data_IF_844822247566
#
_entry.id   IF_844822247566
#
_cell.length_a   1.000
_cell.length_b   1.000
_cell.length_c   1.000
_cell.angle_alpha   90.00
_cell.angle_beta   90.00
_cell.angle_gamma   90.00
#
_symmetry.space_group_name_H-M   'P 1'
#
loop_
_entity.id
_entity.type
_entity.pdbx_description
1 polymer ?
#
# COMPACT_ATOMS: atom_id res chain seq x y z
N UNK A 1 30.73 -12.80 -13.16
CA UNK A 1 30.37 -11.46 -13.49
C UNK A 1 29.31 -10.90 -14.15
N UNK A 2 28.81 -11.40 -15.27
CA UNK A 2 27.48 -10.69 -15.95
C UNK A 2 26.49 -12.03 -15.41
N UNK A 3 26.53 -12.66 -15.27
CA UNK A 3 25.21 -13.76 -14.34
C UNK A 3 25.25 -13.23 -12.84
N UNK A 4 26.32 -13.07 -12.39
CA UNK A 4 26.21 -12.08 -10.61
C UNK A 4 25.83 -10.75 -10.87
N UNK A 5 25.67 -9.98 -11.94
CA UNK A 5 25.20 -8.59 -11.89
C UNK A 5 24.03 -8.70 -12.38
N UNK A 6 23.38 -9.79 -12.92
CA UNK A 6 22.00 -9.66 -13.97
C UNK A 6 20.95 -10.71 -12.29
N UNK A 7 21.87 -11.36 -11.09
CA UNK A 7 20.91 -12.14 -10.30
C UNK A 7 20.98 -10.79 -9.28
N UNK A 8 21.80 -10.20 -9.26
CA UNK A 8 21.63 -8.85 -7.99
C UNK A 8 20.97 -7.52 -8.35
N UNK A 9 20.78 -7.19 -9.96
CA UNK A 9 19.79 -6.70 -10.27
C UNK A 9 18.10 -7.06 -10.43
N UNK A 10 18.14 -8.31 -10.67
CA UNK A 10 16.91 -8.75 -10.53
C UNK A 10 16.45 -9.12 -9.27
N UNK A 11 17.26 -8.95 -7.75
CA UNK A 11 17.06 -9.30 -6.85
C UNK A 11 16.69 -7.60 -6.84
N UNK A 12 17.47 -7.01 -6.42
CA UNK A 12 17.27 -5.03 -6.18
C UNK A 12 16.25 -4.73 -6.81
N UNK A 13 15.32 -5.06 -8.19
CA UNK A 13 14.38 -5.21 -8.85
C UNK A 13 13.25 -6.13 -7.30
N UNK A 14 13.03 -6.91 -7.47
CA UNK A 14 12.12 -7.15 -6.39
C UNK A 14 12.25 -6.76 -5.56
N UNK A 15 13.15 -5.98 -4.69
CA UNK A 15 12.74 -5.17 -3.41
C UNK A 15 12.87 -3.58 -3.63
N UNK A 16 12.87 -3.64 -4.74
CA UNK A 16 11.93 -2.51 -5.08
C UNK A 16 10.67 -2.13 -5.40
N UNK A 17 9.91 -3.36 -6.00
CA UNK A 17 8.52 -3.51 -5.64
C UNK A 17 7.89 -4.32 -4.66
N UNK A 18 8.24 -4.46 -3.89
CA UNK A 18 8.18 -4.92 -2.44
C UNK A 18 8.03 -3.52 -2.15
N UNK A 19 8.64 -2.58 -2.20
CA UNK A 19 8.25 -1.45 -1.00
C UNK A 19 7.80 -0.62 -1.65
N UNK A 20 8.03 -0.42 -3.27
CA UNK A 20 6.53 0.37 -3.85
C UNK A 20 5.33 -0.09 -3.50
N UNK A 21 4.59 -1.70 -3.27
CA UNK A 21 3.38 -2.15 -2.60
C UNK A 21 3.18 -1.84 -1.74
N UNK A 22 4.43 -1.95 -0.72
CA UNK A 22 4.35 -1.36 0.79
C UNK A 22 3.91 -0.20 0.87
N UNK A 23 4.10 1.12 0.40
CA UNK A 23 3.84 2.02 0.03
C UNK A 23 2.29 2.01 0.09
N UNK A 24 1.67 1.23 -0.83
CA UNK A 24 -0.12 1.26 -1.10
C UNK A 24 -0.62 0.74 0.25
N UNK A 25 -0.16 0.21 1.06
CA UNK A 25 -0.62 -0.59 2.42
C UNK A 25 -1.32 0.36 3.14
N UNK A 26 -1.12 1.66 2.89
CA UNK A 26 -1.30 2.49 3.79
C UNK A 26 -2.21 3.37 3.12
N UNK A 27 -3.65 3.14 3.09
CA UNK A 27 -4.82 3.50 2.19
C UNK A 27 -5.48 3.71 3.66
N UNK A 28 -6.65 5.45 3.33
CA UNK A 28 -7.07 5.62 4.85
C UNK A 28 -8.66 5.73 4.34
N UNK A 29 -9.19 5.07 5.06
CA UNK A 29 -10.94 4.98 4.26
C UNK A 29 -11.83 6.07 4.34
N UNK A 30 -11.91 6.42 2.97
CA UNK A 30 -12.63 7.75 2.55
C UNK A 30 -14.17 7.54 3.07
N UNK A 31 -14.12 6.37 3.83
CA UNK A 31 -16.16 5.93 3.97
C UNK A 31 -16.65 5.52 2.14
N UNK A 32 -16.03 5.18 1.31
CA UNK A 32 -16.18 4.89 0.36
C UNK A 32 -17.48 3.81 0.09
N UNK A 33 -17.75 3.10 1.32
CA UNK A 33 -19.30 2.17 1.43
C UNK A 33 -20.19 2.67 1.85
N UNK A 34 -19.94 3.64 2.79
CA UNK A 34 -21.22 4.51 2.90
C UNK A 34 -21.31 5.48 2.19
N UNK A 35 -20.28 6.43 1.68
CA UNK A 35 -20.72 7.23 0.32
C UNK A 35 -21.23 6.80 -0.81
N UNK A 36 -21.13 5.73 -1.47
CA UNK A 36 -22.15 4.79 -2.16
C UNK A 36 -23.46 4.56 -1.94
N UNK A 37 -24.30 4.08 -0.25
CA UNK A 37 -24.72 3.89 0.15
C UNK A 37 -25.45 5.38 -0.20
N UNK A 38 -25.04 6.60 0.90
CA UNK A 38 -25.77 7.87 0.69
C UNK A 38 -26.09 8.19 -0.97
N UNK A 39 -25.32 7.95 -1.69
CA UNK A 39 -25.39 8.16 -3.09
C UNK A 39 -26.36 7.71 -3.94
N UNK A 40 -26.72 6.29 -3.48
CA UNK A 40 -27.42 5.74 -4.13
C UNK A 40 -29.25 5.78 -3.13
N UNK A 41 -29.03 6.99 -2.27
CA UNK A 41 -30.30 7.20 -1.53
C UNK A 41 -30.40 8.68 -1.90
N UNK A 42 -29.65 9.32 -2.48
CA UNK A 42 -29.86 10.65 -2.63
C UNK A 42 -29.06 11.95 -1.93
N UNK A 43 -28.35 11.50 -1.15
CA UNK A 43 -27.84 12.17 -0.02
C UNK A 43 -26.47 12.68 -0.51
N UNK A 44 -26.17 13.60 -0.35
CA UNK A 44 -24.99 14.32 0.00
C UNK A 44 -23.68 12.69 0.70
N UNK A 45 -22.70 13.36 0.20
CA UNK A 45 -21.25 12.48 0.24
C UNK A 45 -20.86 13.20 1.89
N UNK A 46 -20.10 12.20 2.86
CA UNK A 46 -19.98 12.31 3.75
C UNK A 46 -18.84 13.47 3.86
N UNK A 47 -18.71 14.63 4.34
CA UNK A 47 -17.36 15.54 4.63
C UNK A 47 -16.48 14.97 5.11
N UNK A 48 -14.96 15.20 4.74
CA UNK A 48 -13.55 14.49 4.93
C UNK A 48 -13.34 14.13 6.38
N UNK A 49 -13.98 15.66 7.28
CA UNK A 49 -13.90 15.19 9.01
C UNK A 49 -14.04 13.81 9.57
N UNK A 50 -15.02 13.27 8.32
CA UNK A 50 -15.75 11.80 9.11
C UNK A 50 -14.49 10.91 8.19
N UNK A 51 -13.66 11.10 7.72
CA UNK A 51 -12.92 9.87 7.49
C UNK A 51 -12.14 9.35 8.42
N UNK A 52 -12.13 8.13 8.10
CA UNK A 52 -11.13 7.08 9.35
C UNK A 52 -9.68 7.85 9.50
N UNK A 53 -9.11 8.01 10.11
CA UNK A 53 -7.94 8.48 10.85
C UNK A 53 -6.82 7.22 10.65
N UNK A 54 -7.32 5.83 10.66
CA UNK A 54 -6.83 4.46 11.22
C UNK A 54 -6.34 4.17 9.52
N UNK A 55 -5.54 3.89 9.55
CA UNK A 55 -4.99 3.53 8.10
C UNK A 55 -5.62 1.89 8.18
N UNK A 56 -6.26 1.57 6.95
CA UNK A 56 -5.99 0.35 6.68
C UNK A 56 -5.36 -0.47 6.14
N UNK A 57 -4.67 -1.47 6.45
CA UNK A 57 -3.66 -2.47 5.59
C UNK A 57 -4.42 -3.30 4.56
N UNK A 58 -4.15 -3.22 3.71
CA UNK A 58 -4.40 -4.15 2.38
C UNK A 58 -3.34 -5.01 2.28
N UNK A 59 -4.02 -6.32 2.66
CA UNK A 59 -3.11 -7.60 2.65
C UNK A 59 -3.66 -7.73 0.87
N UNK A 60 -2.62 -7.67 0.53
CA UNK A 60 -2.94 -8.69 -1.39
C UNK A 60 -2.60 -9.87 -0.94
N UNK A 61 -4.00 -10.82 -1.16
CA UNK A 61 -3.46 -12.06 -1.64
C UNK A 61 -2.66 -12.46 -2.66
N UNK A 62 -2.18 -13.57 -2.87
CA UNK A 62 -1.51 -13.64 -4.10
C UNK A 62 -2.85 -14.45 -4.85
N UNK A 63 -2.07 -14.46 -6.55
CA UNK A 63 -2.69 -13.81 -7.41
C UNK A 63 -3.27 -15.64 -7.85
N UNK A 64 -3.41 -16.15 -7.42
CA UNK A 64 -3.95 -17.44 -7.42
C UNK A 64 -5.00 -18.03 -6.75
N UNK A 65 -6.09 -17.72 -6.64
CA UNK A 65 -7.41 -18.01 -5.88
C UNK A 65 -8.81 -17.82 -7.13
N UNK A 66 -8.91 -18.95 -8.26
CA UNK A 66 -9.83 -18.60 -9.05
C UNK A 66 -11.04 -18.25 -8.68
N UNK A 67 -11.57 -17.78 -7.28
CA UNK A 67 -12.74 -17.18 -6.76
C UNK A 67 -12.69 -16.14 -6.44
N UNK A 68 -13.14 -15.70 -7.81
CA UNK A 68 -13.56 -14.36 -8.08
C UNK A 68 -14.22 -13.80 -7.16
N UNK A 69 -14.31 -13.69 -5.75
CA UNK A 69 -14.78 -13.04 -4.62
C UNK A 69 -14.09 -12.95 -3.06
N UNK A 70 -13.10 -13.26 -3.22
CA UNK A 70 -12.28 -12.57 -2.18
C UNK A 70 -11.92 -11.12 -1.99
N UNK A 71 -13.14 -10.91 -0.86
CA UNK A 71 -13.38 -9.40 -0.60
C UNK A 71 -11.94 -9.07 0.18
N UNK A 72 -11.37 -8.01 0.20
CA UNK A 72 -10.20 -7.54 1.36
C UNK A 72 -10.64 -7.13 2.23
N UNK A 73 -10.49 -8.00 3.50
CA UNK A 73 -10.03 -7.32 4.81
C UNK A 73 -9.54 -6.58 5.45
N UNK A 74 -10.22 -5.26 4.98
CA UNK A 74 -9.29 -4.23 5.94
C UNK A 74 -8.83 -4.32 7.07
N UNK A 75 -7.60 -4.99 7.66
CA UNK A 75 -7.19 -5.07 8.72
C UNK A 75 -7.17 -3.37 9.56
N UNK A 76 -7.36 -3.02 10.75
CA UNK A 76 -7.75 -1.99 11.30
C UNK A 76 -6.25 -1.74 11.99
N UNK A 77 -4.96 -0.73 11.37
CA UNK A 77 -4.42 -0.68 11.90
C UNK A 77 -4.05 0.65 12.49
N UNK A 78 -4.40 -0.16 14.44
CA UNK A 78 -4.21 0.95 15.38
C UNK A 78 -2.81 1.47 15.31
N UNK A 79 -2.08 2.06 14.56
CA UNK A 79 -0.97 3.00 14.12
C UNK A 79 -1.65 4.46 14.48
N UNK A 80 -0.78 5.47 15.25
CA UNK A 80 -1.14 7.21 15.16
C UNK A 80 -0.93 7.58 13.85
N UNK A 81 -1.18 8.27 13.64
CA UNK A 81 -0.87 9.33 12.06
C UNK A 81 0.56 9.38 12.21
N UNK A 82 1.52 9.95 13.12
CA UNK A 82 2.88 9.43 13.73
C UNK A 82 3.50 8.86 13.28
N UNK A 83 3.00 7.21 12.98
CA UNK A 83 3.55 5.89 13.61
C UNK A 83 3.75 5.78 12.09
N UNK A 84 2.49 6.19 10.83
CA UNK A 84 2.32 5.90 9.61
C UNK A 84 3.06 6.64 9.16
N UNK A 85 3.17 7.94 9.42
CA UNK A 85 4.17 8.86 8.34
C UNK A 85 5.86 8.42 8.72
N UNK A 86 6.21 8.04 9.84
CA UNK A 86 7.40 7.59 10.37
C UNK A 86 7.69 6.53 9.60
N UNK A 87 7.05 5.39 9.47
CA UNK A 87 7.34 4.73 8.64
C UNK A 87 6.82 4.60 6.90
N UNK A 88 6.04 5.38 6.74
CA UNK A 88 6.37 6.06 4.95
C UNK A 88 7.54 6.24 4.61
N UNK A 89 8.25 7.68 5.62
CA UNK A 89 9.79 7.88 5.35
C UNK A 89 10.51 7.11 5.54
N UNK A 90 10.63 5.41 6.48
CA UNK A 90 11.31 5.04 6.27
C UNK A 90 11.37 4.37 4.94
N UNK A 91 10.47 3.88 4.23
CA UNK A 91 10.57 2.57 3.17
C UNK A 91 10.78 3.85 2.18
N UNK A 92 10.40 5.02 2.37
CA UNK A 92 10.79 5.94 1.02
C UNK A 92 12.26 6.17 1.14
N UNK A 93 12.56 6.20 2.27
CA UNK A 93 14.57 6.57 2.54
C UNK A 93 15.05 5.03 1.90
N UNK A 94 14.61 3.77 1.91
CA UNK A 94 15.10 2.63 2.04
C UNK A 94 14.70 2.43 0.05
N UNK A 95 13.71 2.68 -0.26
CA UNK A 95 13.34 2.55 -1.58
C UNK A 95 14.40 3.24 -2.35
N UNK A 96 14.81 4.64 -2.09
CA UNK A 96 15.58 5.52 -2.59
C UNK A 96 16.82 4.99 -2.83
N UNK A 97 17.37 3.99 -1.60
CA UNK A 97 19.07 3.40 -1.55
C UNK A 97 19.07 2.01 -2.82
N UNK A 98 17.61 1.56 -2.89
CA UNK A 98 17.60 0.53 -3.51
C UNK A 98 17.54 0.71 -5.11
N UNK A 99 16.78 1.89 -5.35
CA UNK A 99 17.23 2.56 -6.57
C UNK A 99 18.47 3.11 -6.86
N UNK A 100 19.10 3.91 -6.21
CA UNK A 100 20.33 4.00 -6.29
C UNK A 100 21.51 3.15 -6.14
N UNK A 101 21.51 2.10 -5.93
CA UNK A 101 21.92 0.69 -6.04
C UNK A 101 21.94 -0.29 -7.31
N UNK A 102 20.71 -0.08 -7.68
CA UNK A 102 20.57 -0.97 -8.86
C UNK A 102 20.89 0.01 -9.98
N UNK A 103 20.72 1.32 -9.65
CA UNK A 103 21.36 2.58 -11.01
C UNK A 103 23.06 2.33 -11.17
N UNK A 104 23.49 2.08 -10.40
CA UNK A 104 24.68 1.79 -9.58
C UNK A 104 25.32 -0.05 -10.32
N UNK A 105 24.41 -0.69 -10.59
CA UNK A 105 24.65 -1.84 -10.99
C UNK A 105 25.49 -2.24 -12.65
#
# INVERSE_FOLDING_TARGET
>A
MEKERLKEANRLNKLIEEHEKALLCFEYDKNEYINDIRESNGEEKLPPEYESTNPKLIIEYDEFDEDKYRRQLPIPMVLSEFLVDAIKVAIKENLCKLKTEFEML
#
